data_IF_581100800029
#
_entry.id   IF_581100800029
#
_cell.length_a   1.000
_cell.length_b   1.000
_cell.length_c   1.000
_cell.angle_alpha   90.00
_cell.angle_beta   90.00
_cell.angle_gamma   90.00
#
_symmetry.space_group_name_H-M   'P 1'
#
loop_
_entity.id
_entity.type
_entity.pdbx_description
1 polymer ?
#
# COMPACT_ATOMS: atom_id res chain seq x y z
N UNK A 1 -2.21 -19.97 -9.67
CA UNK A 1 -1.80 -19.18 -7.70
C UNK A 1 -1.39 -20.38 -7.04
N UNK A 2 -0.70 -20.77 -6.30
CA UNK A 2 -1.05 -21.23 -5.10
C UNK A 2 -2.09 -21.33 -4.25
N UNK A 3 -2.89 -21.95 -3.09
CA UNK A 3 -3.91 -21.92 -2.45
C UNK A 3 -3.44 -20.14 -1.40
N UNK A 4 -2.15 -20.54 -0.86
CA UNK A 4 -1.60 -19.38 -0.04
C UNK A 4 -1.49 -18.26 -0.11
N UNK A 5 -1.44 -17.50 -2.04
CA UNK A 5 -1.02 -16.90 -2.32
C UNK A 5 -2.58 -16.16 -2.74
N UNK A 6 -3.38 -17.30 -3.38
CA UNK A 6 -4.80 -16.59 -4.06
C UNK A 6 -5.10 -16.39 -2.54
N UNK A 7 -5.41 -16.87 -1.20
CA UNK A 7 -5.97 -16.61 -0.32
C UNK A 7 -5.74 -14.75 0.56
N UNK A 8 -4.09 -15.26 0.68
CA UNK A 8 -3.88 -13.86 0.96
C UNK A 8 -3.93 -12.82 0.16
N UNK A 9 -4.56 -12.38 -1.01
CA UNK A 9 -4.57 -11.19 -2.33
C UNK A 9 -6.63 -11.38 -1.46
N UNK A 10 -7.00 -12.36 -1.81
CA UNK A 10 -8.38 -12.57 -1.38
C UNK A 10 -8.73 -11.47 -0.22
N UNK A 11 -7.94 -12.26 0.80
CA UNK A 11 -8.06 -11.35 2.23
C UNK A 11 -7.97 -10.09 2.39
N UNK A 12 -6.69 -9.59 1.47
CA UNK A 12 -6.33 -7.92 1.56
C UNK A 12 -7.87 -7.15 0.72
N UNK A 13 -8.26 -7.49 -0.65
CA UNK A 13 -9.24 -7.04 -1.26
C UNK A 13 -10.86 -7.19 -0.49
N UNK A 14 -10.86 -8.17 0.56
CA UNK A 14 -12.27 -8.29 0.92
C UNK A 14 -12.06 -6.88 2.65
N UNK A 15 -11.10 -6.92 2.89
CA UNK A 15 -10.56 -6.15 4.10
C UNK A 15 -10.71 -4.53 3.66
N UNK A 16 -9.84 -5.10 2.24
CA UNK A 16 -10.05 -3.46 2.14
C UNK A 16 -11.46 -2.71 1.80
N UNK A 17 -12.25 -3.54 1.07
CA UNK A 17 -13.89 -3.40 0.96
C UNK A 17 -14.49 -2.98 2.60
N UNK A 18 -14.11 -4.35 3.47
CA UNK A 18 -14.89 -4.02 4.95
C UNK A 18 -14.27 -2.48 5.20
N UNK A 19 -12.78 -1.65 4.92
CA UNK A 19 -12.72 -0.74 5.72
C UNK A 19 -13.03 0.58 5.15
N UNK A 20 -13.73 0.29 3.68
CA UNK A 20 -13.89 1.88 2.88
C UNK A 20 -13.18 1.84 2.48
N UNK A 21 -11.95 1.68 1.88
CA UNK A 21 -11.16 1.71 1.11
C UNK A 21 -11.09 0.87 -0.33
N UNK A 22 -12.63 1.25 -1.54
CA UNK A 22 -12.67 0.94 -2.05
C UNK A 22 -11.67 0.62 -3.28
N UNK A 23 -11.66 2.08 -3.45
CA UNK A 23 -10.08 2.37 -4.15
C UNK A 23 -8.91 0.93 -4.92
N UNK A 24 -8.97 0.36 -3.34
CA UNK A 24 -8.39 -0.78 -2.77
C UNK A 24 -8.70 -2.28 -2.68
N UNK A 25 -10.00 -1.99 -2.55
CA UNK A 25 -10.66 -3.20 -2.56
C UNK A 25 -11.55 -4.37 -3.87
N UNK A 26 -12.33 -4.47 -3.85
CA UNK A 26 -12.96 -5.63 -4.85
C UNK A 26 -13.00 -5.17 -6.40
N UNK A 27 -12.85 -3.52 -6.48
CA UNK A 27 -12.83 -3.11 -7.83
C UNK A 27 -11.37 -3.23 -8.30
N UNK A 28 -10.42 -3.39 -7.47
CA UNK A 28 -9.27 -3.42 -7.54
C UNK A 28 -9.08 -5.01 -8.49
N UNK A 29 -9.62 -5.75 -7.91
CA UNK A 29 -9.50 -7.40 -8.63
C UNK A 29 -9.91 -7.60 -9.25
N UNK A 30 -10.53 -7.33 -10.41
CA UNK A 30 -10.80 -6.82 -11.51
C UNK A 30 -9.72 -6.27 -12.72
N UNK A 31 -8.59 -5.89 -12.31
CA UNK A 31 -7.35 -5.37 -12.61
C UNK A 31 -6.71 -6.68 -12.86
N UNK A 32 -7.11 -7.60 -12.07
CA UNK A 32 -5.46 -8.73 -11.88
C UNK A 32 -5.62 -9.35 -13.30
N UNK A 33 -6.33 -9.75 -13.85
CA UNK A 33 -6.96 -10.06 -15.25
C UNK A 33 -5.76 -9.97 -16.06
N UNK A 34 -5.55 -8.44 -16.19
CA UNK A 34 -4.26 -8.26 -16.92
C UNK A 34 -3.21 -8.56 -16.35
N UNK A 35 -2.82 -8.54 -15.59
CA UNK A 35 -1.74 -9.01 -14.46
C UNK A 35 -1.38 -10.36 -14.48
N UNK A 36 -2.59 -11.16 -14.58
CA UNK A 36 -2.33 -13.02 -15.07
C UNK A 36 -1.96 -12.89 -16.80
N UNK A 37 -2.31 -12.78 -17.65
CA UNK A 37 -2.37 -12.42 -18.93
C UNK A 37 -0.71 -11.96 -19.56
N UNK A 38 -0.02 -11.30 -18.41
CA UNK A 38 1.22 -11.08 -18.52
C UNK A 38 2.33 -11.76 -17.61
N UNK A 39 1.59 -12.81 -16.53
CA UNK A 39 2.76 -13.73 -15.78
C UNK A 39 3.21 -14.59 -16.35
N UNK A 40 4.65 -14.20 -15.67
CA UNK A 40 5.55 -15.15 -16.52
C UNK A 40 6.00 -16.42 -15.61
N UNK A 41 6.05 -16.02 -14.61
CA UNK A 41 6.70 -17.00 -13.44
C UNK A 41 8.02 -16.97 -13.50
N UNK A 42 8.20 -16.19 -14.14
CA UNK A 42 9.90 -15.60 -14.00
C UNK A 42 10.80 -14.71 -13.06
N UNK A 43 10.01 -14.13 -11.37
CA UNK A 43 10.60 -13.73 -10.21
C UNK A 43 11.88 -14.33 -10.18
N UNK A 44 12.82 -13.33 -9.77
CA UNK A 44 14.05 -13.72 -9.93
C UNK A 44 14.79 -13.10 -8.31
N UNK A 45 15.65 -13.94 -7.74
CA UNK A 45 16.07 -13.55 -6.61
C UNK A 45 17.88 -13.18 -6.66
N UNK A 46 17.66 -11.89 -7.15
CA UNK A 46 19.06 -11.75 -7.96
C UNK A 46 20.35 -11.53 -6.97
N UNK A 47 20.13 -11.54 -5.56
CA UNK A 47 21.08 -11.17 -4.57
C UNK A 47 20.22 -11.59 -3.28
N UNK A 48 21.07 -12.49 -2.34
CA UNK A 48 20.82 -12.42 -0.84
C UNK A 48 22.09 -12.56 -0.26
N UNK A 49 22.25 -11.82 0.94
CA UNK A 49 23.93 -12.08 1.74
C UNK A 49 23.11 -11.24 3.10
N UNK A 50 23.26 -11.82 3.63
CA UNK A 50 23.08 -11.51 5.55
C UNK A 50 21.95 -10.86 5.60
N UNK A 51 21.88 -9.92 5.78
CA UNK A 51 20.61 -8.91 6.22
C UNK A 51 19.46 -8.65 4.79
N UNK A 52 20.12 -8.66 4.05
CA UNK A 52 19.86 -7.95 2.72
C UNK A 52 19.43 -9.08 1.26
N UNK A 53 18.37 -8.73 0.58
CA UNK A 53 18.07 -9.08 -1.01
C UNK A 53 18.06 -8.50 -1.56
N UNK A 54 17.75 -9.03 -2.56
CA UNK A 54 17.36 -8.16 -4.17
C UNK A 54 16.68 -9.26 -4.92
N UNK A 55 15.28 -8.60 -5.06
CA UNK A 55 14.42 -9.53 -6.00
C UNK A 55 13.56 -8.30 -7.72
N UNK A 56 14.34 -9.32 -8.34
CA UNK A 56 13.64 -9.14 -9.55
C UNK A 56 12.03 -9.51 -9.90
N UNK A 57 11.02 -8.92 -9.85
CA UNK A 57 9.74 -8.95 -9.91
C UNK A 57 9.10 -9.45 -11.31
N UNK A 58 9.81 -9.45 -12.55
CA UNK A 58 9.62 -9.44 -13.99
C UNK A 58 8.92 -10.86 -14.24
N UNK A 59 7.58 -10.67 -14.52
CA UNK A 59 7.02 -11.45 -15.23
C UNK A 59 6.01 -12.34 -13.43
N UNK A 60 5.79 -12.12 -12.45
CA UNK A 60 5.14 -11.99 -11.48
C UNK A 60 3.95 -11.10 -11.24
N UNK A 61 3.08 -10.95 -10.37
CA UNK A 61 2.18 -10.52 -10.02
C UNK A 61 2.61 -9.58 -8.93
N UNK A 62 2.41 -8.55 -8.72
CA UNK A 62 2.98 -7.32 -7.37
C UNK A 62 2.45 -7.92 -6.08
N UNK A 63 1.35 -8.67 -5.59
CA UNK A 63 0.83 -9.12 -4.42
C UNK A 63 1.77 -10.06 -4.55
N UNK A 64 2.06 -11.35 -5.20
CA UNK A 64 3.35 -12.48 -5.36
C UNK A 64 4.51 -12.11 -4.81
N UNK A 65 4.99 -11.23 -5.52
CA UNK A 65 6.80 -10.56 -5.60
C UNK A 65 6.46 -10.02 -3.96
N UNK A 66 5.54 -9.29 -3.69
CA UNK A 66 5.89 -8.41 -2.54
C UNK A 66 5.56 -9.23 -1.49
N UNK A 67 4.51 -10.67 -0.74
CA UNK A 67 4.63 -11.24 -0.45
C UNK A 67 5.98 -12.18 -0.26
N UNK A 68 6.55 -12.79 -1.09
CA UNK A 68 8.14 -13.01 -1.40
C UNK A 68 8.99 -12.46 -0.60
N UNK A 69 9.04 -10.86 -1.00
CA UNK A 69 9.95 -10.38 -0.54
C UNK A 69 10.26 -9.72 0.89
N UNK A 70 8.27 -9.68 1.48
CA UNK A 70 8.33 -10.11 2.60
C UNK A 70 9.05 -10.45 3.40
N UNK A 71 8.68 -11.72 3.21
CA UNK A 71 8.70 -13.06 4.10
C UNK A 71 10.43 -13.23 4.03
N UNK A 72 11.30 -12.75 2.89
CA UNK A 72 12.84 -12.36 2.85
C UNK A 72 13.26 -11.35 3.98
N UNK A 73 12.47 -10.66 3.94
CA UNK A 73 12.83 -9.31 4.96
C UNK A 73 12.73 -10.20 6.45
N UNK A 74 11.64 -10.22 6.66
CA UNK A 74 11.32 -11.29 8.07
C UNK A 74 12.58 -11.83 8.74
N UNK A 75 12.61 -13.47 7.23
CA UNK A 75 13.56 -14.60 7.77
C UNK A 75 14.58 -13.62 7.88
N UNK A 76 15.47 -12.82 7.38
CA UNK A 76 17.24 -11.98 7.32
C UNK A 76 16.83 -11.22 8.86
N UNK A 77 15.60 -10.45 9.15
CA UNK A 77 15.51 -10.22 10.80
C UNK A 77 15.61 -10.72 11.86
N UNK A 78 14.77 -12.09 11.79
CA UNK A 78 14.90 -13.17 12.91
C UNK A 78 16.43 -13.70 12.76
N UNK A 79 16.75 -13.57 11.82
CA UNK A 79 18.63 -14.58 12.09
C UNK A 79 19.13 -13.06 12.34
N UNK A 80 19.24 -12.11 11.80
CA UNK A 80 20.56 -10.94 11.73
C UNK A 80 20.38 -9.64 12.60
N UNK A 81 18.73 -9.61 12.93
CA UNK A 81 17.81 -8.55 14.04
C UNK A 81 17.49 -7.79 12.82
N UNK A 82 18.32 -7.50 11.83
CA UNK A 82 17.50 -6.63 10.53
C UNK A 82 17.43 -6.75 9.22
N UNK A 83 16.59 -7.33 8.55
CA UNK A 83 16.10 -7.39 7.25
C UNK A 83 15.52 -6.46 6.35
N UNK A 84 16.56 -6.27 4.96
CA UNK A 84 15.86 -5.67 3.81
C UNK A 84 15.87 -6.56 2.61
N UNK A 85 15.06 -6.57 1.73
CA UNK A 85 14.48 -6.54 0.95
C UNK A 85 14.25 -5.72 -0.51
N UNK A 86 15.13 -5.43 -1.48
CA UNK A 86 14.73 -4.65 -2.44
C UNK A 86 14.22 -5.27 -3.49
N UNK A 87 12.73 -4.75 -3.82
CA UNK A 87 12.01 -5.62 -5.03
C UNK A 87 12.18 -4.91 -6.31
N UNK A 88 12.02 -5.06 -7.54
CA UNK A 88 11.87 -4.07 -8.32
C UNK A 88 11.64 -4.91 -9.97
N UNK A 89 10.62 -3.76 -11.36
CA UNK A 89 10.11 -4.66 -12.11
C UNK A 89 8.97 -5.22 -11.82
N UNK A 90 8.38 -5.09 -11.23
CA UNK A 90 7.05 -5.68 -10.67
C UNK A 90 5.90 -4.31 -11.01
N UNK A 91 4.64 -5.07 -11.49
CA UNK A 91 3.54 -4.26 -11.19
C UNK A 91 3.19 -4.12 -9.51
N UNK A 92 2.23 -3.27 -9.27
CA UNK A 92 1.44 -2.55 -8.24
C UNK A 92 0.90 -3.88 -7.47
N UNK A 93 1.18 -3.90 -6.27
CA UNK A 93 0.12 -4.65 -5.32
C UNK A 93 -1.22 -3.49 -4.30
N UNK A 94 -2.11 -4.32 -3.91
CA UNK A 94 -2.84 -2.96 -3.85
C UNK A 94 -2.62 -2.16 -2.53
N UNK A 95 -2.41 -2.50 -1.77
CA UNK A 95 -1.83 -1.29 -0.53
C UNK A 95 -0.75 -2.29 0.35
N UNK A 96 -0.34 -1.25 0.99
CA UNK A 96 0.93 -1.60 2.03
C UNK A 96 0.73 -2.57 3.17
N UNK A 97 -0.44 -1.83 4.10
CA UNK A 97 -0.85 -2.73 5.12
C UNK A 97 -0.93 -4.07 5.38
N UNK A 98 -0.96 -4.81 4.69
CA UNK A 98 -1.03 -6.83 4.60
C UNK A 98 0.17 -7.10 5.07
N UNK A 99 1.14 -6.51 3.98
CA UNK A 99 2.47 -6.62 4.32
C UNK A 99 3.34 -6.38 5.47
N UNK A 100 3.00 -4.95 5.83
CA UNK A 100 2.86 -4.40 7.04
C UNK A 100 2.91 -5.08 8.40
N UNK A 101 1.22 -5.86 8.25
CA UNK A 101 0.95 -6.61 9.39
C UNK A 101 1.30 -7.59 9.85
N UNK A 102 1.88 -8.28 8.38
CA UNK A 102 2.78 -9.84 8.51
C UNK A 102 4.22 -9.74 9.22
N UNK A 103 5.03 -8.61 9.03
CA UNK A 103 5.97 -8.37 9.77
C UNK A 103 5.87 -8.29 11.10
N UNK A 104 4.65 -7.50 11.47
CA UNK A 104 4.58 -7.06 12.58
C UNK A 104 3.61 -8.29 13.86
N UNK A 105 3.16 -9.23 12.98
CA UNK A 105 2.21 -10.07 13.59
C UNK A 105 4.09 -11.43 14.07
N UNK A 106 4.70 -11.31 13.17
CA UNK A 106 6.10 -12.12 13.31
C UNK A 106 6.97 -11.36 14.63
N UNK A 107 6.20 -10.29 15.19
CA UNK A 107 7.38 -9.70 16.77
C UNK A 107 8.19 -8.66 16.34
N UNK A 108 8.29 -8.17 14.82
CA UNK A 108 9.10 -7.19 14.13
C UNK A 108 8.47 -6.08 13.48
N UNK A 109 9.29 -5.13 13.89
CA UNK A 109 9.35 -3.56 13.75
C UNK A 109 9.16 -3.54 11.94
N UNK A 110 8.28 -3.22 11.46
CA UNK A 110 8.02 -2.68 9.84
C UNK A 110 8.30 -1.73 8.97
N UNK A 111 8.70 -1.55 8.35
CA UNK A 111 9.25 -0.66 7.14
C UNK A 111 8.75 -0.55 5.48
N UNK A 112 8.01 -0.15 4.77
CA UNK A 112 7.66 -0.33 3.73
C UNK A 112 7.49 0.77 2.71
N UNK A 113 7.88 1.00 1.59
CA UNK A 113 7.71 2.25 0.68
C UNK A 113 7.75 1.65 -0.70
N UNK A 114 7.44 2.67 -1.38
CA UNK A 114 7.54 2.40 -3.16
C UNK A 114 7.55 3.21 -3.65
N UNK A 115 7.81 3.52 -4.96
CA UNK A 115 7.48 4.77 -5.31
C UNK A 115 6.29 4.30 -6.13
N UNK A 116 5.52 5.55 -6.46
CA UNK A 116 4.50 4.88 -6.81
C UNK A 116 3.63 5.14 -8.01
N UNK A 117 4.90 4.98 -9.25
CA UNK A 117 4.71 5.47 -11.04
C UNK A 117 2.96 4.60 -10.91
N UNK A 118 2.90 5.62 -12.07
CA UNK A 118 3.34 6.49 -13.03
C UNK A 118 3.24 8.01 -12.05
N UNK A 119 3.82 9.03 -12.67
CA UNK A 119 3.98 10.62 -12.20
C UNK A 119 2.66 10.72 -12.12
N UNK A 120 2.46 11.54 -11.05
CA UNK A 120 1.17 12.18 -10.55
C UNK A 120 1.15 12.94 -9.37
N UNK A 121 2.16 13.48 -9.18
CA UNK A 121 2.67 14.36 -8.01
C UNK A 121 3.30 15.31 -8.28
N UNK A 122 3.40 16.87 -8.24
CA UNK A 122 4.14 17.58 -8.59
C UNK A 122 5.18 17.80 -7.81
N UNK A 123 6.72 18.00 -7.97
CA UNK A 123 7.33 18.77 -6.79
C UNK A 123 6.70 19.78 -6.33
N UNK A 124 7.04 20.37 -5.13
CA UNK A 124 6.85 21.67 -4.88
C UNK A 124 7.39 22.91 -5.43
N UNK A 125 6.09 23.58 -5.46
CA UNK A 125 6.81 24.37 -6.76
C UNK A 125 6.75 24.43 -7.71
N UNK A 126 6.67 23.17 -8.39
CA UNK A 126 6.08 22.32 -9.61
C UNK A 126 4.89 22.79 -10.32
N UNK A 127 4.71 22.87 -11.52
CA UNK A 127 3.55 22.98 -12.30
C UNK A 127 3.37 21.87 -13.14
N UNK A 128 4.04 20.34 -12.88
CA UNK A 128 3.41 19.39 -13.35
C UNK A 128 4.00 17.85 -12.61
N UNK A 129 3.42 16.60 -13.01
CA UNK A 129 3.80 15.70 -12.29
C UNK A 129 5.08 15.26 -12.40
N UNK A 130 5.94 14.87 -11.43
CA UNK A 130 7.25 14.17 -11.83
C UNK A 130 7.31 12.61 -10.65
N UNK A 131 6.50 12.67 -9.57
CA UNK A 131 6.82 11.85 -8.45
C UNK A 131 5.20 10.84 -9.04
N UNK A 132 5.26 9.44 -8.17
CA UNK A 132 3.99 8.98 -7.81
C UNK A 132 3.61 9.12 -6.31
N UNK A 133 2.79 8.81 -5.84
CA UNK A 133 2.24 9.00 -4.67
C UNK A 133 3.27 8.64 -3.24
N UNK A 134 4.32 8.02 -4.12
CA UNK A 134 5.32 7.47 -2.81
C UNK A 134 5.18 7.29 -1.96
N UNK A 135 3.92 5.69 -1.31
CA UNK A 135 3.85 5.70 -0.01
C UNK A 135 5.09 5.06 1.43
N UNK A 136 4.67 5.53 2.50
CA UNK A 136 5.36 4.88 3.26
C UNK A 136 4.32 4.32 4.35
N UNK A 137 5.38 2.86 4.75
CA UNK A 137 4.23 2.22 5.95
C UNK A 137 4.95 1.89 7.09
N UNK A 138 4.28 2.54 8.48
CA UNK A 138 5.40 1.92 9.45
C UNK A 138 4.42 0.65 10.22
N UNK A 139 4.86 -0.29 10.66
CA UNK A 139 4.14 -1.47 11.80
C UNK A 139 4.49 -1.72 12.72
N UNK A 140 3.77 -1.90 13.76
CA UNK A 140 4.44 -1.76 15.26
C UNK A 140 4.04 -3.28 16.21
N UNK A 141 4.56 -4.44 16.78
CA UNK A 141 3.98 -5.23 16.98
C UNK A 141 3.65 -4.66 18.85
N UNK A 142 2.31 -5.05 18.99
CA UNK A 142 1.57 -4.84 20.33
C UNK A 142 1.43 -5.91 21.11
N UNK A 143 1.66 -5.65 22.49
CA UNK A 143 1.02 -7.29 23.51
C UNK A 143 -0.67 -7.16 23.57
N UNK A 144 -1.39 -6.00 22.69
CA UNK A 144 -2.66 -6.81 23.01
C UNK A 144 -3.34 -7.42 21.54
N UNK A 145 -2.27 -7.90 20.98
CA UNK A 145 -2.74 -8.80 19.42
C UNK A 145 -2.78 -7.92 18.53
N UNK A 146 -3.25 -6.91 18.24
CA UNK A 146 -3.72 -5.66 17.20
C UNK A 146 -2.19 -4.97 17.06
N UNK A 147 -1.51 -5.09 15.88
CA UNK A 147 -0.26 -4.25 15.68
C UNK A 147 -0.82 -2.66 15.12
N UNK A 148 0.06 -1.90 15.46
CA UNK A 148 0.00 -0.52 15.11
C UNK A 148 0.18 -0.11 13.82
N UNK A 149 -0.10 0.45 12.74
CA UNK A 149 0.01 0.22 11.06
C UNK A 149 -0.23 1.53 10.61
N UNK A 150 0.82 2.80 10.27
CA UNK A 150 0.08 4.01 9.86
C UNK A 150 1.12 3.86 8.03
N UNK A 151 -0.30 3.35 7.65
CA UNK A 151 0.34 3.43 6.03
C UNK A 151 -0.48 4.54 5.20
N UNK A 152 0.38 5.55 4.72
CA UNK A 152 0.47 7.05 3.94
C UNK A 152 0.87 7.26 2.98
N UNK A 153 -0.11 7.99 1.84
CA UNK A 153 0.48 8.63 0.40
C UNK A 153 1.84 9.51 1.11
N UNK A 154 2.56 10.21 0.74
CA UNK A 154 3.61 11.38 0.59
C UNK A 154 2.52 12.43 -0.49
N UNK A 155 1.47 12.41 -1.00
CA UNK A 155 0.54 13.05 -1.96
C UNK A 155 -0.74 13.56 -0.85
N UNK A 156 -0.84 14.98 -0.45
CA UNK A 156 -1.99 14.75 -0.06
C UNK A 156 -2.99 14.52 -0.17
N UNK A 157 -3.84 13.71 -1.44
CA UNK A 157 -4.25 13.03 -1.60
C UNK A 157 -4.02 12.11 -2.88
N UNK A 158 -4.67 11.17 -2.92
CA UNK A 158 -4.15 10.19 -4.10
C UNK A 158 -4.90 10.61 -5.89
N UNK A 159 -4.16 10.02 -6.59
CA UNK A 159 -4.95 10.23 -7.85
C UNK A 159 -6.22 9.73 -7.92
N UNK A 160 -6.95 8.82 -6.90
CA UNK A 160 -8.34 8.06 -7.09
C UNK A 160 -9.21 9.00 -6.92
N UNK A 161 -9.30 10.09 -5.95
CA UNK A 161 -10.08 11.37 -5.50
C UNK A 161 -10.30 12.05 -6.90
N UNK A 162 -9.24 12.47 -7.98
CA UNK A 162 -9.69 13.08 -9.07
C UNK A 162 -10.69 12.72 -9.76
N UNK A 163 -10.28 10.97 -10.17
CA UNK A 163 -11.73 10.18 -10.80
C UNK A 163 -12.85 9.61 -9.89
N UNK A 164 -12.82 10.04 -8.95
CA UNK A 164 -14.32 10.02 -7.71
C UNK A 164 -14.77 10.99 -8.02
N UNK A 165 -14.37 12.20 -7.87
CA UNK A 165 -14.67 13.54 -7.89
C UNK A 165 -15.62 13.63 -9.20
N UNK A 166 -15.20 13.23 -10.87
CA UNK A 166 -15.65 13.27 -12.01
C UNK A 166 -16.69 12.66 -11.82
N UNK A 167 -16.84 11.56 -11.03
CA UNK A 167 -17.67 10.22 -11.40
C UNK A 167 -19.14 11.04 -10.73
N UNK A 168 -18.59 11.10 -9.38
CA UNK A 168 -19.82 12.00 -8.34
C UNK A 168 -20.18 13.06 -8.88
N UNK A 169 -19.28 13.93 -9.70
CA UNK A 169 -19.87 15.45 -10.37
C UNK A 169 -19.91 16.40 -8.60
N UNK A 170 -18.36 16.42 -8.32
CA UNK A 170 -18.32 17.10 -7.11
C UNK A 170 -16.73 17.77 -7.20
N UNK A 171 -16.69 19.07 -6.34
CA UNK A 171 -15.17 19.87 -6.27
C UNK A 171 -14.15 18.80 -5.78
N UNK A 172 -12.72 18.77 -6.36
CA UNK A 172 -11.63 18.43 -5.42
C UNK A 172 -11.56 18.95 -4.34
N UNK A 173 -10.46 18.62 -2.84
CA UNK A 173 -10.32 19.66 -1.80
C UNK A 173 -9.68 20.59 -2.39
N UNK A 174 -9.92 21.26 -1.59
CA UNK A 174 -8.74 22.54 -1.42
C UNK A 174 -7.19 22.13 -1.11
N UNK A 175 -6.33 23.09 -2.42
CA UNK A 175 -4.75 22.96 -1.99
C UNK A 175 -4.59 21.55 -1.84
N UNK A 176 -5.18 20.36 -2.53
CA UNK A 176 -4.77 19.20 -3.00
C UNK A 176 -3.91 18.80 -4.50
N UNK A 177 -4.72 19.53 -5.41
CA UNK A 177 -3.95 19.66 -7.01
C UNK A 177 -4.00 20.56 -7.47
N UNK A 178 -3.12 20.74 -8.47
CA UNK A 178 -2.82 21.82 -9.31
C UNK A 178 -3.30 21.44 -10.78
N UNK A 179 -3.82 22.88 -11.61
CA UNK A 179 -3.93 22.91 -13.00
C UNK A 179 -2.40 22.43 -13.44
N UNK A 180 -2.61 22.61 -14.82
CA UNK A 180 -1.83 22.79 -15.83
C UNK A 180 -0.34 24.39 -16.03
N UNK A 181 -0.90 24.79 -15.52
CA UNK A 181 -0.18 26.24 -15.26
C UNK A 181 0.44 26.06 -13.95
N UNK A 182 -0.15 25.15 -13.08
CA UNK A 182 0.09 25.11 -11.34
C UNK A 182 -0.40 25.63 -10.61
N UNK A 183 -1.40 26.35 -10.64
CA UNK A 183 -2.27 26.70 -10.07
C UNK A 183 -3.00 25.50 -9.06
N UNK A 184 -3.70 26.14 -7.38
CA UNK A 184 -4.40 25.15 -6.98
C UNK A 184 -6.09 25.12 -7.75
N UNK A 185 -6.42 24.14 -7.91
CA UNK A 185 -7.66 23.96 -8.53
C UNK A 185 -8.62 22.94 -7.53
N UNK A 186 -9.92 23.11 -7.80
CA UNK A 186 -11.12 22.18 -7.12
C UNK A 186 -11.63 21.74 -8.47
N UNK A 187 -11.24 22.34 -9.55
CA UNK A 187 -12.15 21.12 -10.92
C UNK A 187 -11.35 20.46 -10.93
N UNK A 188 -12.04 19.13 -11.46
CA UNK A 188 -11.40 18.05 -11.23
C UNK A 188 -11.12 17.29 -12.88
N UNK A 189 -11.47 18.30 -13.79
CA UNK A 189 -11.40 18.19 -15.25
C UNK A 189 -10.01 18.77 -15.53
N UNK A 190 -9.82 19.76 -14.67
CA UNK A 190 -8.34 20.82 -14.82
C UNK A 190 -7.25 20.05 -14.01
N UNK A 191 -7.43 19.57 -13.03
CA UNK A 191 -6.28 18.86 -12.36
C UNK A 191 -5.21 17.94 -13.12
N UNK A 192 -4.12 18.39 -13.02
CA UNK A 192 -3.10 17.89 -13.78
C UNK A 192 -1.96 17.13 -12.68
N UNK A 193 -2.03 17.63 -11.88
CA UNK A 193 -1.17 17.15 -10.22
C UNK A 193 -1.28 17.17 -9.32
N UNK A 194 -1.49 16.08 -8.07
CA UNK A 194 -1.26 16.31 -6.85
C UNK A 194 -0.23 17.20 -6.48
N UNK A 195 -0.35 17.42 -4.95
CA UNK A 195 0.53 17.76 -4.10
C UNK A 195 1.09 17.11 -2.72
N UNK A 196 2.44 17.51 -2.74
CA UNK A 196 2.86 16.57 -1.42
C UNK A 196 2.03 17.20 0.02
N UNK A 197 1.87 16.64 0.74
CA UNK A 197 1.41 16.92 2.14
C UNK A 197 2.24 17.69 3.01
N UNK A 198 2.03 18.72 3.57
CA UNK A 198 2.76 19.18 4.35
C UNK A 198 3.94 20.41 3.73
N UNK A 199 3.66 20.37 2.47
CA UNK A 199 4.33 21.58 1.72
C UNK A 199 5.86 21.13 1.57
N UNK A 200 6.91 21.66 1.76
CA UNK A 200 8.19 21.31 1.52
C UNK A 200 8.88 20.16 2.70
N UNK A 201 8.69 19.85 3.33
CA UNK A 201 8.67 18.91 4.15
C UNK A 201 8.03 17.27 3.89
N UNK A 202 6.95 17.35 3.05
CA UNK A 202 6.47 16.62 2.55
C UNK A 202 6.77 15.96 1.36
N UNK A 203 7.51 16.80 0.29
CA UNK A 203 7.80 16.76 -1.13
C UNK A 203 9.24 16.22 -0.14
N UNK A 204 10.31 16.83 0.63
CA UNK A 204 11.52 16.23 0.87
C UNK A 204 11.44 14.87 1.06
N UNK A 205 10.25 14.57 2.01
CA UNK A 205 10.18 13.22 2.23
C UNK A 205 9.81 11.99 1.07
N UNK A 206 8.75 12.61 0.10
CA UNK A 206 8.48 11.94 -0.93
C UNK A 206 10.00 11.87 -1.79
N UNK A 207 10.49 13.00 -2.37
CA UNK A 207 11.91 12.63 -3.03
C UNK A 207 12.48 11.48 -2.41
N UNK A 208 13.38 11.84 -1.14
CA UNK A 208 13.66 10.67 -0.70
C UNK A 208 13.44 9.60 -0.75
N UNK A 209 12.25 9.01 -0.82
CA UNK A 209 11.62 7.36 -0.94
C UNK A 209 11.61 7.69 -2.58
N UNK A 210 11.63 8.31 -3.23
CA UNK A 210 11.47 8.26 -4.55
C UNK A 210 12.96 7.61 -5.09
N UNK A 211 14.38 8.06 -4.68
CA UNK A 211 15.62 7.62 -4.45
C UNK A 211 15.76 6.24 -3.75
N UNK A 212 14.91 5.95 -2.51
CA UNK A 212 15.68 4.67 -2.04
C UNK A 212 14.57 3.71 -3.08
N UNK A 213 13.79 4.11 -3.56
CA UNK A 213 12.82 3.09 -3.96
C UNK A 213 12.94 2.80 -6.07
N UNK A 214 13.98 3.82 -6.36
CA UNK A 214 14.45 4.15 -7.25
C UNK A 214 15.87 3.82 -7.62
N UNK A 215 16.59 4.52 -7.34
CA UNK A 215 18.19 4.44 -7.67
C UNK A 215 18.81 3.51 -6.46
N UNK A 216 18.36 3.72 -5.45
CA UNK A 216 18.87 2.25 -4.60
C UNK A 216 18.78 0.80 -4.55
N UNK A 217 17.47 0.72 -5.15
CA UNK A 217 17.00 -0.77 -5.40
C UNK A 217 17.59 -1.24 -6.74
N UNK A 218 17.41 -0.15 -7.68
CA UNK A 218 18.02 -0.18 -9.08
C UNK A 218 16.68 -0.30 -9.96
N UNK A 219 15.84 0.22 -9.83
CA UNK A 219 14.07 0.53 -10.60
C UNK A 219 14.42 2.09 -10.79
N UNK A 220 13.48 2.58 -11.94
CA UNK A 220 13.19 3.28 -12.50
C UNK A 220 12.22 4.41 -11.53
N UNK A 221 12.99 5.65 -12.00
CA UNK A 221 12.16 6.86 -11.49
C UNK A 221 11.98 7.77 -11.49
N UNK A 222 10.98 9.08 -11.41
CA UNK A 222 10.60 10.19 -12.07
C UNK A 222 9.67 9.55 -13.31
N UNK A 223 10.35 10.84 -14.42
CA UNK A 223 10.01 10.60 -15.95
C UNK A 223 9.99 9.00 -16.55
N UNK A 224 11.04 8.33 -16.01
CA UNK A 224 11.63 7.46 -16.53
C UNK A 224 10.74 5.78 -15.98
N UNK A 225 10.06 5.92 -14.70
CA UNK A 225 9.15 5.70 -14.22
C UNK A 225 7.47 5.96 -15.33
N UNK A 226 7.39 4.98 -16.51
CA UNK A 226 6.74 5.58 -17.34
C UNK A 226 5.29 4.47 -17.10
N UNK A 227 6.12 3.15 -16.85
CA UNK A 227 4.81 1.96 -16.78
C UNK A 227 4.82 1.59 -15.17
N UNK A 228 3.37 1.14 -15.25
CA UNK A 228 3.11 0.79 -13.96
C UNK A 228 4.05 -1.01 -12.96
N UNK A 229 4.89 -1.32 -14.03
CA UNK A 229 5.52 -2.59 -13.97
C UNK A 229 7.35 -1.56 -13.42
N UNK A 230 7.37 -0.16 -13.64
CA UNK A 230 8.92 0.33 -13.45
C UNK A 230 8.72 0.47 -12.37
N UNK A 231 8.05 -0.28 -11.05
CA UNK A 231 8.34 -0.10 -9.29
C UNK A 231 9.08 -0.42 -9.13
N UNK A 232 9.63 0.68 -7.98
CA UNK A 232 10.51 0.18 -6.91
C UNK A 232 10.15 -0.08 -5.67
N UNK A 233 10.48 -0.79 -4.64
CA UNK A 233 9.79 -1.38 -3.59
C UNK A 233 10.86 -1.71 -2.40
N UNK A 234 10.66 -1.26 -1.33
CA UNK A 234 11.71 -1.52 -0.21
C UNK A 234 10.63 -2.32 1.30
N UNK A 235 11.27 -3.43 1.41
CA UNK A 235 10.55 -3.77 2.35
C UNK A 235 11.50 -4.07 3.79
N UNK A 236 11.55 -3.78 5.02
CA UNK A 236 12.44 -3.67 5.87
C UNK A 236 11.63 -4.13 7.18
N UNK A 237 12.45 -4.68 7.66
CA UNK A 237 12.05 -5.65 9.11
C UNK A 237 12.89 -5.68 10.32
N UNK A 238 12.55 -5.15 11.18
CA UNK A 238 13.55 -4.93 12.71
C UNK A 238 12.76 -6.08 13.62
N UNK A 239 13.89 -6.26 14.44
CA UNK A 239 13.82 -7.33 15.74
C UNK A 239 14.09 -6.31 16.76
N UNK A 240 12.93 -5.99 17.18
CA UNK A 240 13.08 -5.36 18.79
C UNK A 240 14.31 -5.58 19.73
N UNK A 241 14.98 -7.09 20.07
CA UNK A 241 15.37 -7.55 20.23
C UNK A 241 16.96 -7.20 19.92
N UNK A 242 16.99 -6.18 18.89
CA UNK A 242 18.85 -5.86 18.97
C UNK A 242 18.78 -4.65 19.71
N UNK A 243 17.87 -4.22 20.50
CA UNK A 243 18.28 -3.09 21.52
C UNK A 243 17.00 -3.46 22.82
N UNK A 244 16.12 -4.06 22.69
CA UNK A 244 15.45 -4.35 23.87
C UNK A 244 14.75 -5.60 24.17
N UNK A 245 13.91 -6.16 24.30
CA UNK A 245 12.78 -7.29 24.37
C UNK A 245 12.11 -6.66 23.37
N UNK A 246 11.07 -7.87 23.19
CA UNK A 246 10.04 -7.78 22.13
C UNK A 246 8.85 -7.82 23.34
N UNK A 247 8.85 -8.27 24.29
CA UNK A 247 7.74 -7.85 25.70
C UNK A 247 8.16 -6.34 26.36
N UNK A 248 9.17 -6.13 26.98
CA UNK A 248 9.20 -4.46 26.99
C UNK A 248 9.03 -3.27 26.32
N UNK A 249 9.21 -3.31 24.70
CA UNK A 249 9.00 -2.70 23.50
C UNK A 249 7.60 -2.62 23.31
N UNK A 250 6.56 -3.62 23.24
CA UNK A 250 5.22 -3.91 22.92
C UNK A 250 4.65 -3.27 23.93
N UNK A 251 5.00 -3.33 25.41
CA UNK A 251 4.85 -2.86 26.62
C UNK A 251 5.15 -0.88 26.48
N UNK A 252 6.23 -0.96 25.77
CA UNK A 252 6.13 1.20 26.01
C UNK A 252 5.93 1.20 24.45
N UNK A 253 5.29 0.83 23.95
CA UNK A 253 4.58 1.33 22.76
C UNK A 253 2.52 1.24 22.72
N UNK A 254 1.90 -0.31 23.62
CA UNK A 254 0.72 -0.17 24.09
C UNK A 254 1.08 0.98 24.81
N UNK A 255 1.71 1.42 25.97
CA UNK A 255 1.50 2.73 26.99
C UNK A 255 1.49 4.32 26.45
N UNK A 256 2.47 4.16 24.75
CA UNK A 256 2.17 5.51 24.33
C UNK A 256 0.96 5.67 23.46
N UNK A 257 0.51 4.56 23.26
CA UNK A 257 -0.95 4.37 22.54
C UNK A 257 -2.47 4.70 23.62
N UNK A 258 -1.89 4.48 24.73
CA UNK A 258 -2.90 4.96 26.06
C UNK A 258 -2.85 6.21 26.14
N UNK A 259 -1.40 6.92 26.55
CA UNK A 259 -1.25 8.36 26.60
C UNK A 259 -1.45 9.12 25.66
N UNK A 260 -1.67 8.76 24.14
CA UNK A 260 -1.92 9.63 23.36
C UNK A 260 -4.19 9.74 22.91
N UNK A 261 -4.75 8.17 23.62
CA UNK A 261 -5.77 8.61 23.42
C UNK A 261 -6.23 9.05 24.59
N UNK A 262 -5.16 9.13 26.15
CA UNK A 262 -6.17 9.91 27.13
C UNK A 262 -6.13 11.83 26.92
N UNK A 263 -5.04 11.67 25.61
CA UNK A 263 -4.97 13.55 25.22
C UNK A 263 -6.34 14.31 25.47
N UNK A 264 -6.83 15.21 26.08
CA UNK A 264 -7.92 15.72 25.85
C UNK A 264 -8.12 16.49 24.40
N UNK A 265 -9.21 15.98 24.07
CA UNK A 265 -9.43 16.66 22.60
C UNK A 265 -9.80 18.02 22.19
N UNK A 266 -9.30 18.55 21.25
CA UNK A 266 -9.88 19.82 21.10
C UNK A 266 -10.61 20.09 21.13
N UNK A 267 -11.49 19.07 20.48
CA UNK A 267 -13.25 19.29 20.04
C UNK A 267 -13.82 18.44 21.23
N UNK A 268 -15.49 19.63 21.79
CA UNK A 268 -15.72 19.04 22.74
C UNK A 268 -16.76 17.51 22.32
N UNK A 269 -16.74 16.90 23.43
CA UNK A 269 -17.03 15.72 22.84
C UNK A 269 -16.30 14.51 21.66
N UNK A 270 -15.51 15.33 21.46
CA UNK A 270 -14.36 14.31 20.38
C UNK A 270 -13.35 13.22 21.04
N UNK A 271 -12.85 12.88 21.03
CA UNK A 271 -11.70 11.70 20.99
C UNK A 271 -10.52 11.77 20.25
N UNK A 272 -9.37 11.86 20.98
CA UNK A 272 -8.19 11.77 20.11
C UNK A 272 -7.77 10.16 20.00
N UNK A 273 -7.34 9.83 18.63
CA UNK A 273 -7.12 8.30 17.91
C UNK A 273 -5.38 8.05 18.06
N UNK A 274 -4.91 6.82 18.09
CA UNK A 274 -3.63 6.60 17.61
C UNK A 274 -3.65 6.58 15.79
N UNK A 275 -2.95 6.39 15.29
CA UNK A 275 -2.60 7.12 13.71
C UNK A 275 -2.76 5.34 13.34
N UNK A 276 -3.70 5.10 12.26
CA UNK A 276 -4.40 3.46 12.07
C UNK A 276 -5.40 2.98 12.76
N UNK A 277 -6.31 3.82 13.22
CA UNK A 277 -7.53 3.61 14.14
C UNK A 277 -8.45 4.09 13.31
N UNK A 278 -8.33 5.22 12.39
CA UNK A 278 -9.12 5.84 11.64
C UNK A 278 -9.15 5.53 10.24
N UNK A 279 -9.83 5.31 9.52
CA UNK A 279 -9.90 4.87 7.96
C UNK A 279 -10.64 6.15 7.28
N UNK A 280 -10.28 7.00 6.46
CA UNK A 280 -11.41 7.86 5.89
C UNK A 280 -11.21 8.74 7.03
N UNK A 281 -12.96 8.80 7.56
CA UNK A 281 -13.52 9.57 8.57
C UNK A 281 -14.25 9.19 9.78
N UNK A 282 -13.89 7.46 9.49
CA UNK A 282 -14.64 6.75 10.77
C UNK A 282 -13.90 6.01 11.66
N UNK A 283 -13.95 5.61 13.02
CA UNK A 283 -13.52 4.91 13.25
C UNK A 283 -13.24 3.06 13.11
N UNK A 284 -11.97 3.06 12.52
CA UNK A 284 -12.13 1.06 12.34
C UNK A 284 -12.90 0.22 12.96
N UNK A 285 -13.36 0.61 14.39
CA UNK A 285 -13.88 0.35 15.32
C UNK A 285 -15.61 0.16 15.37
N UNK A 286 -15.94 1.02 14.24
CA UNK A 286 -17.41 1.35 13.76
C UNK A 286 -17.39 0.76 12.14
N UNK A 287 -16.82 -0.40 12.07
CA UNK A 287 -16.64 -0.20 10.04
C UNK A 287 -17.73 -1.56 10.45
N UNK A 288 -18.50 -2.00 9.67
CA UNK A 288 -19.58 -3.20 9.75
C UNK A 288 -18.43 -4.36 9.72
N UNK A 289 -18.10 -5.75 10.21
CA UNK A 289 -17.19 -7.02 10.06
C UNK A 289 -17.85 -7.85 9.13
N UNK A 290 -19.03 -7.73 8.93
CA UNK A 290 -19.97 -9.01 7.89
C UNK A 290 -20.54 -8.51 6.46
N UNK A 291 -20.55 -7.16 6.69
CA UNK A 291 -21.80 -6.74 5.22
C UNK A 291 -20.97 -5.59 4.65
N UNK A 292 -19.95 -5.52 3.45
CA UNK A 292 -19.22 -4.86 2.40
C UNK A 292 -20.36 -4.30 1.48
N UNK A 293 -20.90 -3.47 1.02
CA UNK A 293 -21.35 -2.44 0.41
C UNK A 293 -20.48 -2.50 -0.58
N UNK A 294 -20.49 -3.42 -1.59
CA UNK A 294 -19.87 -3.55 -3.02
C UNK A 294 -21.02 -3.16 -3.97
N UNK A 295 -20.06 -2.00 -4.71
CA UNK A 295 -20.82 -1.35 -6.57
C UNK A 295 -21.55 -2.05 -6.94
N UNK A 296 -22.82 -1.91 -7.56
CA UNK A 296 -23.46 -2.84 -8.09
C UNK A 296 -22.69 -3.63 -9.27
N UNK A 297 -21.97 -3.03 -10.50
CA UNK A 297 -21.43 -3.18 -11.76
C UNK A 297 -19.89 -3.95 -10.62
N UNK A 298 -19.38 -3.67 -9.97
CA UNK A 298 -18.19 -4.85 -9.56
C UNK A 298 -18.82 -6.00 -9.19
N UNK A 299 -20.10 -6.21 -8.31
CA UNK A 299 -20.46 -7.32 -7.57
C UNK A 299 -21.04 -7.98 -9.38
N UNK A 300 -21.96 -7.39 -10.30
CA UNK A 300 -22.21 -7.67 -11.41
C UNK A 300 -21.65 -8.29 -12.20
N UNK A 301 -19.85 -8.00 -12.26
CA UNK A 301 -18.71 -8.15 -13.09
C UNK A 301 -17.89 -9.39 -11.90
N UNK A 302 -17.82 -9.27 -10.96
CA UNK A 302 -16.94 -10.35 -10.16
C UNK A 302 -18.31 -11.68 -10.04
N UNK A 303 -19.62 -11.76 -10.59
CA UNK A 303 -20.29 -12.52 -10.94
C UNK A 303 -20.15 -12.85 -12.09
N UNK A 304 -20.02 -12.51 -13.09
CA UNK A 304 -19.80 -13.01 -14.60
C UNK A 304 -18.61 -13.70 -14.35
N UNK A 305 -17.53 -13.30 -13.88
CA UNK A 305 -16.15 -13.57 -13.48
C UNK A 305 -16.36 -15.58 -12.92
N UNK A 306 -16.96 -15.22 -11.81
CA UNK A 306 -17.25 -17.02 -11.23
C UNK A 306 -18.07 -17.62 -12.32
N UNK A 307 -19.11 -17.37 -12.72
CA UNK A 307 -19.95 -18.41 -13.89
C UNK A 307 -18.97 -18.79 -14.92
N UNK A 308 -17.87 -17.63 -15.63
CA UNK A 308 -17.38 -18.16 -16.21
C UNK A 308 -16.08 -19.41 -16.40
N UNK A 309 -15.81 -18.95 -14.96
CA UNK A 309 -14.63 -20.19 -14.33
C UNK A 309 -15.43 -21.55 -13.78
N UNK A 310 -16.59 -21.30 -13.12
CA UNK A 310 -17.22 -22.91 -12.66
C UNK A 310 -17.26 -23.12 -14.50
N UNK A 311 -17.84 -22.82 -15.77
CA UNK A 311 -18.20 -23.32 -16.94
C UNK A 311 -16.95 -23.66 -17.43
N UNK A 312 -15.81 -23.40 -17.10
CA UNK A 312 -14.07 -23.75 -17.64
C UNK A 312 -13.71 -25.21 -16.88
N UNK A 313 -13.97 -25.28 -16.03
CA UNK A 313 -13.91 -26.17 -14.98
C UNK A 313 -14.44 -27.70 -14.90
N UNK A 314 -16.16 -27.03 -15.46
CA UNK A 314 -16.66 -28.30 -15.95
C UNK A 314 -16.38 -29.10 -16.89
N UNK A 315 -15.76 -28.09 -18.13
CA UNK A 315 -15.08 -28.62 -19.65
C UNK A 315 -14.19 -29.54 -20.08
N UNK A 316 -12.98 -28.69 -18.44
CA UNK A 316 -12.11 -29.50 -18.02
C UNK A 316 -12.31 -30.66 -17.72
N UNK A 317 -12.85 -31.32 -17.04
CA UNK A 317 -13.73 -32.28 -16.18
C UNK A 317 -13.89 -33.07 -16.99
N UNK A 318 -14.60 -32.96 -18.09
CA UNK A 318 -15.17 -33.84 -19.32
C UNK A 318 -14.06 -34.06 -20.70
N UNK A 319 -12.33 -33.44 -20.06
CA UNK A 319 -11.68 -33.96 -21.50
C UNK A 319 -10.58 -34.95 -20.40
N UNK A 320 -10.86 -34.81 -19.00
CA UNK A 320 -9.60 -36.27 -18.59
C UNK A 320 -10.59 -37.39 -18.30
#
# INVERSE_FOLDING_TARGET
ITGEYAEFMISDYLESELEGHRTHGLSKFLTVDAGLSRRSGEMKLLKQKGCYAQVDGSGELGHIAALYSTNLAIAAAKEHGVGITALKNVGRYSRITPYARKISQEGLVGMITNNGGPACVAPFGGARAMFGTNPLCFSFPSGRGKPYIFDFATSQKVWGEVRQAIVENRPLPDNCFIDGEGNFTTDPEKAEAGVPFGGPKGYALCYALEVMTGAFVGAKMGYDAKDEYDLGYLFVAFSPDMFTTLEAFTKEVDALADDVRSCPSAKPGGRVFVPGEIFGSRPVEQMPPEDAEVEEDVYRRLKIMSVSLEGGYENNKKLN
#
